data_IF_591879480457
#
_entry.id   IF_591879480457
#
_cell.length_a   1.000
_cell.length_b   1.000
_cell.length_c   1.000
_cell.angle_alpha   90.00
_cell.angle_beta   90.00
_cell.angle_gamma   90.00
#
_symmetry.space_group_name_H-M   'P 1'
#
loop_
_entity.id
_entity.type
_entity.pdbx_description
1 polymer ?
#
# COMPACT_ATOMS: atom_id res chain seq x y z
N UNK A 1 15.06 28.73 47.79
CA UNK A 1 14.76 28.19 46.66
C UNK A 1 15.66 26.63 45.89
N UNK A 2 14.95 25.75 45.71
CA UNK A 2 16.01 24.50 45.47
C UNK A 2 17.10 25.23 44.65
N UNK A 3 18.79 24.92 45.38
CA UNK A 3 19.65 24.47 44.58
C UNK A 3 20.36 23.38 44.68
N UNK A 4 21.33 23.11 43.86
CA UNK A 4 21.94 21.85 43.53
C UNK A 4 23.29 22.86 43.98
N UNK A 5 24.36 21.92 44.51
CA UNK A 5 25.43 22.72 44.45
C UNK A 5 26.39 21.32 43.97
N UNK A 6 27.35 21.94 42.75
CA UNK A 6 28.07 20.59 42.00
C UNK A 6 27.23 20.40 41.24
N UNK A 7 26.23 20.86 40.82
CA UNK A 7 25.38 20.14 39.49
C UNK A 7 26.27 19.68 38.24
N UNK A 8 26.99 19.88 38.12
CA UNK A 8 28.01 19.46 36.63
C UNK A 8 28.69 18.40 36.60
N UNK A 9 28.05 16.94 38.33
CA UNK A 9 27.96 15.94 37.93
C UNK A 9 27.13 15.29 37.81
N UNK A 10 25.94 15.43 37.74
CA UNK A 10 24.71 15.28 37.62
C UNK A 10 24.36 14.59 36.05
N UNK A 11 23.07 13.52 36.41
CA UNK A 11 22.28 13.42 35.20
C UNK A 11 20.98 14.11 35.14
N UNK A 12 20.33 14.59 34.23
CA UNK A 12 19.22 15.16 33.86
C UNK A 12 18.47 14.87 34.44
N UNK A 13 17.97 13.34 34.93
CA UNK A 13 16.68 12.88 35.77
C UNK A 13 16.84 13.23 37.58
N UNK A 14 18.80 13.07 37.65
CA UNK A 14 19.11 13.72 39.13
C UNK A 14 18.72 15.42 38.94
N UNK A 15 19.04 16.07 38.32
CA UNK A 15 18.22 18.23 37.85
C UNK A 15 16.87 17.84 38.37
N UNK A 16 16.08 17.01 37.35
CA UNK A 16 14.94 17.25 37.97
C UNK A 16 14.55 16.74 39.56
N UNK A 17 15.16 15.64 39.94
CA UNK A 17 14.44 15.20 41.21
C UNK A 17 15.46 16.48 42.01
N UNK A 18 16.49 16.90 42.31
CA UNK A 18 16.98 17.80 43.08
C UNK A 18 16.52 19.15 42.66
N UNK A 19 16.08 20.01 41.91
CA UNK A 19 15.74 20.64 41.93
C UNK A 19 14.03 20.86 42.03
N UNK A 20 13.56 19.70 42.40
CA UNK A 20 12.06 19.45 42.92
C UNK A 20 11.51 19.79 41.82
N UNK A 21 11.45 19.88 40.71
CA UNK A 21 10.68 20.37 39.28
C UNK A 21 9.55 19.96 39.77
N UNK A 22 8.89 18.93 40.08
CA UNK A 22 7.33 18.09 40.08
C UNK A 22 6.62 19.39 40.98
N UNK A 23 7.28 20.05 41.42
CA UNK A 23 6.34 21.69 42.13
C UNK A 23 6.21 22.40 40.59
N UNK A 24 4.83 22.57 40.67
CA UNK A 24 4.39 23.56 39.52
C UNK A 24 4.85 25.59 39.72
N UNK A 25 4.99 25.72 40.65
CA UNK A 25 5.94 26.78 40.89
C UNK A 25 7.57 27.20 40.15
N UNK A 26 7.72 25.68 40.43
CA UNK A 26 9.17 25.52 39.91
C UNK A 26 9.69 25.55 38.77
N UNK A 27 8.56 24.80 37.67
CA UNK A 27 8.55 24.53 36.69
C UNK A 27 8.75 25.70 35.57
N UNK A 28 7.94 26.60 36.10
CA UNK A 28 7.56 28.06 35.27
C UNK A 28 8.58 28.93 35.56
N UNK A 29 9.82 28.56 36.02
CA UNK A 29 11.13 29.67 36.67
C UNK A 29 12.15 29.22 35.91
N UNK A 30 12.80 29.94 35.26
CA UNK A 30 13.90 30.48 34.37
C UNK A 30 15.22 29.62 35.63
N UNK A 31 15.73 28.92 35.36
CA UNK A 31 17.59 27.80 35.48
C UNK A 31 18.29 28.74 35.17
N UNK A 32 18.83 29.27 36.87
CA UNK A 32 19.93 30.19 36.56
C UNK A 32 21.62 29.05 37.43
N UNK A 33 22.48 29.95 37.25
CA UNK A 33 23.55 29.05 37.16
C UNK A 33 24.62 30.18 38.08
N UNK A 34 25.63 29.27 38.90
CA UNK A 34 27.04 30.26 39.50
C UNK A 34 27.76 29.31 39.82
N UNK A 35 28.81 29.09 38.66
CA UNK A 35 29.56 28.37 38.44
C UNK A 35 29.22 26.72 38.40
N UNK A 36 29.57 25.62 38.72
CA UNK A 36 28.91 24.59 39.12
C UNK A 36 27.46 24.16 39.80
N UNK A 37 27.53 25.63 39.98
CA UNK A 37 25.63 25.47 41.01
C UNK A 37 24.55 25.47 40.01
N UNK A 38 23.77 25.17 40.23
CA UNK A 38 22.15 25.25 39.37
C UNK A 38 21.29 25.47 40.26
N UNK A 39 20.19 26.60 40.49
CA UNK A 39 19.43 27.38 41.17
C UNK A 39 18.38 27.51 40.14
N UNK A 40 16.88 27.45 41.05
CA UNK A 40 15.40 28.32 40.23
C UNK A 40 15.19 29.49 40.66
N UNK A 41 15.33 30.36 39.74
CA UNK A 41 15.15 31.80 40.25
C UNK A 41 14.06 32.43 40.42
N UNK A 42 13.52 32.92 41.78
CA UNK A 42 12.52 33.71 42.48
C UNK A 42 12.77 34.94 42.14
N UNK A 43 11.76 35.81 42.44
CA UNK A 43 11.78 36.92 42.47
C UNK A 43 12.45 37.63 41.65
N UNK A 44 11.74 39.08 41.29
CA UNK A 44 12.26 40.29 40.64
C UNK A 44 13.96 40.67 40.94
N UNK A 45 14.60 40.86 39.65
CA UNK A 45 16.06 41.01 39.84
C UNK A 45 16.50 42.24 40.67
N UNK A 46 17.04 41.96 41.95
CA UNK A 46 18.07 42.85 42.91
C UNK A 46 19.55 43.33 41.72
N UNK A 47 19.67 44.49 41.39
CA UNK A 47 20.86 44.98 40.92
C UNK A 47 21.90 44.28 40.21
N UNK A 48 21.57 43.03 39.29
CA UNK A 48 22.82 42.67 38.76
C UNK A 48 22.64 42.88 37.10
N UNK A 49 24.13 42.86 36.79
CA UNK A 49 24.67 43.59 35.57
C UNK A 49 23.84 42.52 34.21
N UNK A 50 23.58 43.18 33.19
CA UNK A 50 22.88 42.22 32.04
C UNK A 50 24.18 41.46 31.83
N UNK A 51 25.52 41.73 31.57
CA UNK A 51 26.53 40.87 31.36
C UNK A 51 26.44 39.27 31.88
N UNK A 52 26.27 39.77 33.65
CA UNK A 52 25.90 38.42 34.88
C UNK A 52 24.73 37.44 34.80
N UNK A 53 23.35 38.09 34.05
CA UNK A 53 22.48 37.72 34.04
C UNK A 53 22.91 36.55 32.74
N UNK A 54 23.20 37.63 31.61
CA UNK A 54 23.28 36.29 30.37
C UNK A 54 24.75 35.33 30.41
N UNK A 55 25.76 35.47 31.55
CA UNK A 55 26.90 34.07 31.84
C UNK A 55 25.98 33.39 32.70
N UNK A 56 24.94 33.60 33.66
CA UNK A 56 24.57 32.60 34.44
C UNK A 56 23.44 31.59 33.69
N UNK A 57 22.79 31.98 32.23
CA UNK A 57 21.36 31.63 31.69
C UNK A 57 22.40 30.57 31.00
N UNK A 58 23.58 31.05 30.25
CA UNK A 58 24.61 30.38 29.07
C UNK A 58 25.43 29.19 30.34
N UNK A 59 25.88 29.47 31.57
CA UNK A 59 26.18 28.10 32.27
C UNK A 59 25.60 27.37 32.69
N UNK A 60 23.85 27.54 32.78
CA UNK A 60 22.45 26.90 33.33
C UNK A 60 22.47 26.12 32.19
N UNK A 61 22.39 26.53 30.74
CA UNK A 61 22.32 25.50 29.40
C UNK A 61 23.32 24.47 29.64
N UNK A 62 24.72 24.94 29.34
CA UNK A 62 25.81 24.05 29.54
C UNK A 62 25.54 23.20 30.81
N UNK A 63 25.28 23.10 32.27
CA UNK A 63 24.59 22.24 33.19
C UNK A 63 23.70 21.17 32.53
N UNK A 64 22.64 20.95 32.30
CA UNK A 64 21.36 20.56 31.42
C UNK A 64 22.05 19.74 30.58
N UNK A 65 22.66 20.71 29.44
CA UNK A 65 23.81 19.76 28.19
C UNK A 65 24.29 18.73 28.76
N UNK A 66 25.19 19.09 29.56
CA UNK A 66 25.68 18.36 30.11
C UNK A 66 25.48 17.09 31.05
N UNK A 67 24.33 16.79 31.47
CA UNK A 67 23.66 16.44 32.27
C UNK A 67 22.88 15.22 31.55
N UNK A 68 22.22 16.04 30.47
CA UNK A 68 21.72 15.36 29.05
C UNK A 68 22.95 14.09 28.29
N UNK A 69 23.65 14.65 28.04
CA UNK A 69 24.77 14.07 27.63
C UNK A 69 25.46 13.15 28.42
N UNK A 70 25.44 13.02 30.09
CA UNK A 70 25.66 11.97 30.72
C UNK A 70 24.53 10.80 31.11
N UNK A 71 23.71 10.75 30.86
CA UNK A 71 22.38 10.16 31.21
C UNK A 71 21.67 9.58 29.65
N UNK A 72 22.17 9.59 28.62
CA UNK A 72 22.17 9.48 27.60
C UNK A 72 23.40 8.58 26.74
N UNK A 73 24.37 8.92 27.60
CA UNK A 73 26.05 8.28 27.06
C UNK A 73 26.27 9.20 25.57
N UNK A 74 25.73 10.56 25.41
CA UNK A 74 26.10 11.23 24.35
C UNK A 74 27.53 12.28 24.58
N UNK A 75 27.45 12.52 22.69
CA UNK A 75 28.62 13.27 22.75
C UNK A 75 27.96 15.17 23.33
N UNK A 76 28.42 15.79 23.55
CA UNK A 76 28.42 17.37 24.05
C UNK A 76 27.48 17.74 22.68
N UNK A 77 28.44 17.71 21.45
CA UNK A 77 27.29 18.27 20.33
C UNK A 77 25.85 17.75 20.02
N UNK A 78 25.83 16.45 20.50
CA UNK A 78 24.44 15.60 20.09
C UNK A 78 23.61 15.85 21.14
N UNK A 79 24.13 16.18 22.43
CA UNK A 79 23.51 16.85 23.33
C UNK A 79 22.85 18.46 23.16
N UNK A 80 24.27 19.04 22.52
CA UNK A 80 23.51 20.64 21.71
C UNK A 80 22.67 20.39 21.06
N UNK A 81 22.72 19.41 19.75
CA UNK A 81 21.45 19.06 18.70
C UNK A 81 20.02 18.72 19.68
N UNK A 82 20.49 17.88 20.46
CA UNK A 82 18.96 17.29 20.83
C UNK A 82 18.46 18.82 21.55
N UNK A 83 19.15 19.64 22.05
CA UNK A 83 18.26 20.91 22.74
C UNK A 83 17.85 21.55 21.50
N UNK A 84 18.47 21.32 20.49
CA UNK A 84 17.93 22.40 19.03
C UNK A 84 16.84 22.00 18.43
N UNK A 85 16.68 21.12 18.35
CA UNK A 85 15.73 19.66 18.23
C UNK A 85 14.34 19.84 19.12
N UNK A 86 15.09 19.67 20.19
CA UNK A 86 13.36 19.45 21.36
C UNK A 86 12.72 21.27 21.52
N UNK A 87 13.65 22.02 21.34
CA UNK A 87 12.92 23.76 21.48
C UNK A 87 12.64 23.95 19.97
N UNK A 88 13.31 24.00 18.94
CA UNK A 88 13.63 24.71 17.67
C UNK A 88 14.35 25.56 17.29
N UNK A 89 15.29 25.52 18.34
CA UNK A 89 16.24 27.00 18.68
C UNK A 89 17.08 26.35 19.68
N UNK A 90 18.45 26.92 19.70
CA UNK A 90 19.88 26.85 20.43
C UNK A 90 19.36 28.03 21.53
N UNK A 91 19.01 27.06 22.99
CA UNK A 91 18.29 27.62 23.59
C UNK A 91 19.26 28.62 24.69
N UNK A 92 19.38 29.83 24.47
CA UNK A 92 19.88 30.78 25.67
C UNK A 92 19.72 31.13 26.94
N UNK A 93 18.49 30.64 27.44
CA UNK A 93 17.95 30.26 28.35
C UNK A 93 17.08 28.77 28.91
N UNK A 94 17.13 28.37 29.61
CA UNK A 94 16.18 27.00 30.02
C UNK A 94 15.28 27.28 31.12
N UNK A 95 13.84 26.89 31.10
CA UNK A 95 13.45 26.72 32.56
C UNK A 95 13.34 25.84 33.21
N UNK A 96 12.80 25.08 34.45
CA UNK A 96 12.45 23.77 35.20
C UNK A 96 11.17 22.79 34.12
N UNK A 97 10.39 24.00 33.42
CA UNK A 97 9.64 22.72 32.83
C UNK A 97 10.31 22.63 31.52
N UNK A 98 11.41 22.98 31.20
CA UNK A 98 11.96 22.74 29.85
C UNK A 98 12.87 21.34 30.07
N UNK A 99 13.05 21.29 31.38
CA UNK A 99 14.30 20.62 31.95
C UNK A 99 13.49 19.24 32.62
N UNK A 100 12.18 19.51 32.27
CA UNK A 100 11.46 18.15 32.86
C UNK A 100 10.56 17.99 31.51
N UNK A 101 10.37 18.54 30.66
CA UNK A 101 10.19 18.03 29.25
C UNK A 101 11.18 17.69 28.77
N UNK A 102 12.34 17.68 28.77
CA UNK A 102 13.75 17.02 28.27
C UNK A 102 13.93 15.38 29.16
N UNK A 103 13.59 15.52 30.41
CA UNK A 103 13.39 14.16 31.32
C UNK A 103 12.49 13.38 31.17
N UNK A 104 11.29 13.78 30.60
CA UNK A 104 9.83 13.15 30.36
C UNK A 104 10.38 12.36 28.60
N UNK A 105 10.62 13.21 27.53
CA UNK A 105 11.25 12.90 26.29
C UNK A 105 12.30 11.69 26.10
N UNK A 106 13.43 11.53 27.20
CA UNK A 106 13.99 11.09 27.31
C UNK A 106 13.84 9.73 28.05
N UNK A 107 13.01 9.94 28.92
CA UNK A 107 12.18 8.12 29.31
C UNK A 107 12.24 7.93 27.73
N UNK A 108 11.08 8.35 27.15
CA UNK A 108 10.76 7.24 26.01
C UNK A 108 11.77 6.96 25.09
N UNK A 109 12.95 7.93 24.72
CA UNK A 109 13.91 7.85 24.35
C UNK A 109 15.54 6.89 24.15
N UNK A 110 15.31 6.85 25.78
CA UNK A 110 15.70 5.15 26.15
C UNK A 110 15.57 4.15 25.82
N UNK A 111 13.66 3.72 25.60
CA UNK A 111 13.71 2.49 25.88
C UNK A 111 14.17 2.75 23.90
N UNK A 112 14.11 3.57 22.66
CA UNK A 112 14.55 3.58 21.47
C UNK A 112 15.91 3.17 21.25
N UNK A 113 16.99 3.80 22.34
CA UNK A 113 18.24 3.60 22.51
C UNK A 113 18.50 2.40 22.32
N UNK A 114 18.05 1.52 23.34
CA UNK A 114 18.11 0.29 23.50
C UNK A 114 17.75 -0.84 22.31
N UNK A 115 17.01 -0.27 21.65
CA UNK A 115 16.66 -0.80 20.12
C UNK A 115 17.61 -0.41 19.04
N UNK A 116 18.68 0.56 19.20
CA UNK A 116 19.64 0.38 18.63
C UNK A 116 19.50 2.23 17.68
N UNK A 117 18.32 3.17 18.07
CA UNK A 117 18.28 3.50 17.67
C UNK A 117 19.48 4.80 18.31
N UNK A 118 20.41 5.89 17.66
CA UNK A 118 20.66 7.08 18.04
C UNK A 118 20.28 7.93 19.29
N UNK A 119 20.93 8.71 20.16
CA UNK A 119 20.08 9.32 21.00
C UNK A 119 19.14 10.54 19.98
N UNK A 120 20.25 11.15 18.91
CA UNK A 120 19.49 12.41 18.41
C UNK A 120 18.57 11.88 17.66
N UNK A 121 18.12 10.95 17.21
CA UNK A 121 17.11 10.63 16.43
C UNK A 121 15.87 10.48 17.55
N UNK A 122 16.50 9.26 18.98
CA UNK A 122 15.49 8.86 19.77
C UNK A 122 14.92 10.11 20.47
N UNK A 123 15.37 11.17 20.58
CA UNK A 123 14.46 12.16 21.02
C UNK A 123 14.09 13.35 20.02
N UNK A 124 14.26 13.18 18.69
CA UNK A 124 13.41 13.70 17.70
C UNK A 124 12.43 12.51 17.86
N UNK A 125 12.03 11.83 17.85
CA UNK A 125 11.16 10.89 17.36
C UNK A 125 10.08 10.96 18.53
N UNK A 126 10.48 11.38 20.42
CA UNK A 126 10.00 10.68 21.35
C UNK A 126 8.96 12.36 21.16
N UNK A 127 9.81 13.68 20.38
CA UNK A 127 9.35 15.08 20.35
C UNK A 127 7.96 14.88 19.27
N UNK A 128 7.78 13.84 18.63
CA UNK A 128 6.95 13.73 17.43
C UNK A 128 5.86 12.97 18.09
N UNK A 129 5.98 11.91 18.69
CA UNK A 129 5.50 11.19 19.25
C UNK A 129 4.70 12.10 20.45
N UNK A 130 4.94 12.80 20.90
CA UNK A 130 4.57 14.06 21.81
C UNK A 130 3.48 14.93 21.31
N UNK A 131 4.17 15.22 20.05
CA UNK A 131 3.15 16.31 19.23
C UNK A 131 2.11 15.81 18.38
N UNK A 132 1.88 14.28 18.11
CA UNK A 132 0.99 13.44 17.80
C UNK A 132 -0.23 13.16 18.59
N UNK A 133 0.33 12.89 19.90
CA UNK A 133 -0.57 12.53 21.16
C UNK A 133 -1.31 13.78 21.16
N UNK A 134 -0.94 15.17 21.15
CA UNK A 134 -1.30 16.27 21.20
C UNK A 134 -2.41 16.41 19.73
N UNK A 135 -2.23 15.49 19.17
CA UNK A 135 -3.10 15.56 18.02
C UNK A 135 -4.33 14.27 17.96
N UNK A 136 -4.42 13.29 18.75
CA UNK A 136 -5.66 12.53 19.35
C UNK A 136 -4.64 11.29 19.27
N UNK A 137 -4.16 10.72 18.91
CA UNK A 137 -2.78 9.61 19.01
C UNK A 137 -2.57 9.21 20.06
N UNK A 138 -2.91 7.50 19.84
CA UNK A 138 -2.71 6.90 21.49
C UNK A 138 -1.24 6.34 21.40
N UNK A 139 -0.74 6.71 22.86
CA UNK A 139 0.52 6.26 23.43
C UNK A 139 1.58 5.30 22.18
N UNK A 140 1.13 4.25 21.90
CA UNK A 140 1.57 3.23 21.16
C UNK A 140 2.18 3.66 19.45
N UNK A 141 0.51 3.97 19.13
CA UNK A 141 0.50 4.46 17.93
C UNK A 141 1.53 5.70 17.53
N UNK A 142 1.15 7.01 18.14
CA UNK A 142 2.06 8.03 17.96
C UNK A 142 3.15 7.53 17.99
N UNK A 143 3.89 7.27 18.90
CA UNK A 143 5.40 6.05 18.38
C UNK A 143 6.28 5.67 17.62
N UNK A 144 5.06 4.75 16.73
CA UNK A 144 5.06 4.37 15.60
C UNK A 144 5.07 4.91 14.55
N UNK A 145 3.82 6.12 14.64
CA UNK A 145 3.61 7.15 13.59
C UNK A 145 4.73 8.01 13.95
N UNK A 146 5.48 8.76 14.82
CA UNK A 146 6.67 9.26 15.18
C UNK A 146 8.21 8.98 14.49
N UNK A 147 8.14 7.69 14.03
CA UNK A 147 9.42 6.89 13.10
C UNK A 147 9.36 7.14 12.05
N UNK A 148 7.65 7.34 11.42
CA UNK A 148 7.68 7.49 10.36
C UNK A 148 8.28 9.00 9.49
N UNK A 149 7.50 9.60 10.62
CA UNK A 149 7.49 11.13 10.63
C UNK A 149 9.00 11.87 10.46
N UNK A 150 9.76 10.90 11.57
CA UNK A 150 11.39 11.02 11.69
C UNK A 150 12.35 10.50 10.48
N UNK A 151 11.64 9.72 9.46
CA UNK A 151 12.34 9.65 8.79
C UNK A 151 12.07 10.13 7.37
N UNK A 152 10.34 10.45 7.29
CA UNK A 152 10.26 11.79 6.14
C UNK A 152 10.92 12.98 6.14
N UNK A 153 11.16 13.27 7.52
CA UNK A 153 11.98 14.36 7.53
C UNK A 153 13.29 14.72 7.32
N UNK A 154 13.50 13.31 7.27
CA UNK A 154 15.49 13.11 7.12
C UNK A 154 15.87 12.90 5.95
N UNK A 155 14.67 12.76 5.27
CA UNK A 155 14.43 13.11 3.49
C UNK A 155 14.24 14.25 2.69
N UNK A 156 14.79 15.66 4.08
CA UNK A 156 14.31 16.59 3.31
C UNK A 156 12.54 17.55 3.22
N UNK A 157 11.55 16.40 3.72
CA UNK A 157 10.53 16.75 3.36
C UNK A 157 10.04 18.05 4.99
N UNK A 158 9.02 18.65 4.88
CA UNK A 158 8.35 19.50 5.56
C UNK A 158 7.80 19.03 7.19
N UNK A 159 8.39 19.42 8.02
CA UNK A 159 7.68 18.24 9.11
C UNK A 159 6.14 18.52 9.39
N UNK A 160 5.71 19.88 9.10
CA UNK A 160 4.41 20.37 9.36
C UNK A 160 3.21 19.43 8.68
N UNK A 161 3.90 19.42 7.21
CA UNK A 161 2.94 18.67 6.35
C UNK A 161 3.26 17.19 6.02
N UNK A 162 4.50 16.70 6.80
CA UNK A 162 4.03 14.90 7.10
C UNK A 162 3.71 14.81 8.50
N UNK A 163 3.32 15.80 9.65
CA UNK A 163 2.65 15.27 10.48
C UNK A 163 1.58 15.51 10.12
N UNK A 164 1.46 16.28 9.20
CA UNK A 164 -0.40 16.51 8.54
C UNK A 164 -1.29 15.34 8.08
N UNK A 165 0.41 14.85 6.85
CA UNK A 165 -0.31 13.51 6.14
C UNK A 165 -0.56 12.62 6.98
N UNK A 166 0.60 11.67 8.14
CA UNK A 166 0.30 10.55 9.09
C UNK A 166 -0.98 10.90 9.75
N UNK A 167 -1.40 12.24 10.29
CA UNK A 167 -2.50 12.09 11.21
C UNK A 167 -3.50 11.79 9.96
N UNK A 168 -4.27 12.57 8.74
CA UNK A 168 -4.83 12.22 8.15
C UNK A 168 -5.14 10.68 7.88
N UNK A 169 -3.69 9.82 7.97
CA UNK A 169 -3.44 8.42 7.35
C UNK A 169 -4.24 7.83 8.49
N UNK A 170 -3.43 8.36 9.47
CA UNK A 170 -4.10 7.24 10.42
C UNK A 170 -5.67 7.40 10.85
N UNK A 171 -6.02 8.53 11.10
CA UNK A 171 -7.44 8.81 10.80
C UNK A 171 -8.06 8.41 9.96
N UNK A 172 -8.42 8.42 9.00
CA UNK A 172 -8.62 7.49 7.85
C UNK A 172 -8.42 5.90 8.08
N UNK A 173 -7.17 5.59 8.46
CA UNK A 173 -6.87 3.56 8.71
C UNK A 173 -8.34 3.37 10.02
N UNK A 174 -8.59 4.24 10.97
CA UNK A 174 -9.21 4.49 11.64
C UNK A 174 -10.67 4.58 11.65
N UNK A 175 -11.37 4.80 10.07
CA UNK A 175 -12.67 5.13 9.97
C UNK A 175 -13.24 6.61 10.34
N UNK A 176 -12.04 7.22 11.38
CA UNK A 176 -12.27 8.93 11.84
C UNK A 176 -12.41 9.74 11.02
N UNK A 177 -12.47 9.15 9.58
CA UNK A 177 -12.10 10.08 8.22
C UNK A 177 -12.97 9.23 7.38
N UNK A 178 -13.58 9.64 6.01
CA UNK A 178 -14.12 9.43 4.72
C UNK A 178 -12.72 9.90 3.72
N UNK A 179 -12.53 9.11 2.52
CA UNK A 179 -11.45 9.29 1.58
C UNK A 179 -12.19 10.83 0.87
N UNK A 180 -12.98 11.34 1.05
CA UNK A 180 -12.87 12.96 0.39
C UNK A 180 -12.71 14.16 1.59
N UNK A 181 -12.90 13.68 2.40
CA UNK A 181 -12.96 14.61 3.91
C UNK A 181 -11.14 14.73 3.99
N UNK A 182 -10.14 13.50 3.42
CA UNK A 182 -8.87 13.18 3.96
C UNK A 182 -8.41 13.67 2.60
N UNK A 183 -8.92 13.58 1.24
CA UNK A 183 -8.47 14.62 0.18
C UNK A 183 -8.05 15.78 0.52
N UNK A 184 -9.33 16.57 1.41
CA UNK A 184 -9.75 18.01 1.63
C UNK A 184 -8.36 18.42 2.12
N UNK A 185 -7.89 17.25 3.05
CA UNK A 185 -6.90 17.65 3.65
C UNK A 185 -5.54 17.53 3.11
N UNK A 186 -5.34 16.99 2.10
CA UNK A 186 -3.98 16.83 1.11
C UNK A 186 -3.67 17.74 0.77
N UNK A 187 -3.65 18.70 0.79
CA UNK A 187 -2.50 20.08 0.15
C UNK A 187 -1.57 20.19 -0.55
N UNK A 188 -0.71 19.37 -0.13
CA UNK A 188 0.72 19.71 -0.42
C UNK A 188 1.01 18.19 -1.17
N UNK A 189 2.83 18.26 -1.62
CA UNK A 189 2.90 16.55 -2.12
C UNK A 189 3.49 15.94 -1.41
N UNK A 190 3.83 16.78 -0.16
CA UNK A 190 4.81 16.47 0.95
C UNK A 190 3.49 15.29 2.30
N UNK A 191 2.52 16.68 2.22
CA UNK A 191 1.19 15.57 3.02
C UNK A 191 0.51 14.69 2.35
N UNK A 192 0.55 14.19 0.96
CA UNK A 192 0.42 13.07 0.13
C UNK A 192 1.21 12.19 0.17
N UNK A 193 2.77 12.35 0.13
CA UNK A 193 3.30 11.29 0.62
C UNK A 193 3.39 10.77 1.58
N UNK A 194 3.55 11.31 2.75
CA UNK A 194 3.62 11.29 4.46
C UNK A 194 2.04 10.18 4.65
N UNK A 195 0.75 10.68 4.00
CA UNK A 195 -0.52 10.10 4.36
C UNK A 195 -0.21 8.84 3.04
N UNK A 196 0.38 8.59 2.47
CA UNK A 196 0.42 7.49 1.94
C UNK A 196 1.47 6.40 1.89
N UNK A 197 2.64 6.77 2.57
CA UNK A 197 3.45 6.05 3.72
C UNK A 197 2.93 5.24 4.65
N UNK A 198 2.19 6.44 5.32
CA UNK A 198 1.13 5.71 6.86
C UNK A 198 -0.09 4.71 6.17
N UNK A 199 -0.53 5.04 4.87
CA UNK A 199 -1.40 3.36 4.42
C UNK A 199 -0.35 2.81 4.38
N UNK A 200 0.73 2.32 3.70
CA UNK A 200 1.66 1.91 3.31
C UNK A 200 2.17 1.01 4.81
N UNK A 201 2.41 1.46 5.57
CA UNK A 201 2.52 1.31 7.40
C UNK A 201 1.77 0.02 8.05
N UNK A 202 0.43 1.33 7.28
CA UNK A 202 -1.06 0.34 8.20
C UNK A 202 -1.36 -0.90 7.37
N UNK A 203 -1.12 -1.22 6.40
CA UNK A 203 -1.34 -2.38 5.89
C UNK A 203 0.23 -3.49 5.66
N UNK A 204 0.86 -3.06 6.02
CA UNK A 204 1.87 -4.01 6.54
C UNK A 204 1.94 -4.92 8.15
N UNK A 205 0.85 -3.71 9.19
CA UNK A 205 0.59 -3.93 10.26
C UNK A 205 -0.38 -5.80 10.54
N UNK A 206 -1.39 -5.42 9.14
CA UNK A 206 -2.77 -6.27 8.90
C UNK A 206 -2.42 -7.67 8.42
N UNK A 207 -2.99 -8.75 8.76
CA UNK A 207 -2.68 -9.89 8.05
C UNK A 207 -3.62 -9.76 6.74
N UNK A 208 -3.77 -10.75 5.82
CA UNK A 208 -4.19 -10.94 4.48
C UNK A 208 -5.63 -10.55 4.88
N UNK A 209 -6.44 -10.06 3.28
CA UNK A 209 -7.93 -9.86 3.73
C UNK A 209 -8.38 -10.69 4.24
N UNK A 210 -8.37 -11.91 3.77
CA UNK A 210 -9.37 -13.03 3.95
C UNK A 210 -8.94 -13.97 5.21
N UNK A 211 -7.87 -13.80 6.27
CA UNK A 211 -7.37 -13.94 7.44
C UNK A 211 -7.79 -12.57 8.54
N UNK A 212 -8.14 -11.57 7.93
CA UNK A 212 -8.86 -10.66 8.59
C UNK A 212 -10.04 -10.55 9.65
N UNK A 213 -9.82 -9.98 10.73
CA UNK A 213 -11.18 -10.04 11.28
C UNK A 213 -11.79 -9.18 10.73
N UNK A 214 -13.20 -8.62 11.45
CA UNK A 214 -13.97 -7.50 10.95
C UNK A 214 -13.60 -6.04 11.06
N UNK A 215 -12.66 -5.71 12.27
CA UNK A 215 -12.22 -4.73 12.27
C UNK A 215 -10.97 -4.18 11.24
N UNK A 216 -10.34 -5.56 10.79
CA UNK A 216 -9.08 -5.04 10.42
C UNK A 216 -9.83 -5.82 8.97
N UNK A 217 -10.58 -6.12 8.31
CA UNK A 217 -11.81 -5.86 7.79
C UNK A 217 -11.99 -4.15 6.96
N UNK A 218 -12.21 -3.67 8.09
CA UNK A 218 -13.22 -2.32 7.95
C UNK A 218 -11.73 -1.53 7.51
N UNK A 219 -10.71 -1.85 8.33
CA UNK A 219 -8.89 -1.10 7.58
C UNK A 219 -9.22 -1.27 6.26
N UNK A 220 -8.49 -2.39 5.80
CA UNK A 220 -8.52 -2.81 4.49
C UNK A 220 -9.65 -1.99 3.28
N UNK A 221 -10.76 -1.95 3.65
CA UNK A 221 -11.99 -1.17 3.18
C UNK A 221 -11.46 0.25 2.56
N UNK A 222 -11.40 0.42 4.29
CA UNK A 222 -11.24 2.09 4.00
C UNK A 222 -9.58 2.01 3.30
N UNK A 223 -8.79 2.10 3.08
CA UNK A 223 -7.60 1.64 2.35
C UNK A 223 -7.72 1.74 1.07
N UNK A 224 -8.53 0.43 0.61
CA UNK A 224 -9.37 0.39 -0.48
C UNK A 224 -9.61 1.38 -1.49
N UNK A 225 -10.79 2.04 -0.79
CA UNK A 225 -12.04 2.75 -0.96
C UNK A 225 -11.23 4.47 -1.45
N UNK A 226 -10.14 4.29 -0.64
CA UNK A 226 -9.27 5.89 -0.46
C UNK A 226 -8.25 5.33 -1.88
N UNK A 227 -7.44 4.57 -1.92
CA UNK A 227 -6.79 4.26 -3.20
C UNK A 227 -7.19 4.21 -4.82
N UNK A 228 -8.75 3.65 -4.55
CA UNK A 228 -9.78 3.96 -5.88
C UNK A 228 -10.27 4.62 -5.86
N UNK A 229 -10.41 5.74 -5.51
CA UNK A 229 -10.48 7.37 -5.47
C UNK A 229 -9.89 7.91 -6.57
N UNK A 230 -11.06 8.27 -7.22
CA UNK A 230 -10.43 9.00 -8.80
C UNK A 230 -9.40 10.08 -8.47
N UNK A 231 -8.23 10.25 -8.98
CA UNK A 231 -7.09 11.05 -9.24
C UNK A 231 -6.95 11.02 -7.23
N UNK A 232 -6.87 10.33 -6.49
CA UNK A 232 -6.52 10.76 -5.02
C UNK A 232 -4.79 9.89 -5.37
N UNK A 233 -4.49 9.25 -5.54
CA UNK A 233 -3.43 8.57 -5.58
C UNK A 233 -3.06 7.98 -7.06
N UNK A 234 -1.59 8.47 -7.61
CA UNK A 234 -1.67 8.18 -8.96
C UNK A 234 -1.39 6.65 -9.82
N UNK A 235 -1.72 6.27 -10.48
CA UNK A 235 -1.73 4.63 -10.71
C UNK A 235 -0.23 3.76 -10.63
N UNK A 236 0.66 5.25 -10.89
CA UNK A 236 2.18 4.74 -10.60
C UNK A 236 2.51 4.71 -9.50
N UNK A 237 2.21 5.24 -8.42
CA UNK A 237 2.11 5.73 -7.11
C UNK A 237 1.98 4.08 -6.45
N UNK A 238 0.34 3.93 -6.90
CA UNK A 238 -0.36 2.36 -5.85
C UNK A 238 0.50 1.09 -6.71
N UNK A 239 1.53 1.28 -7.89
CA UNK A 239 2.22 0.13 -8.31
C UNK A 239 3.22 -0.20 -7.76
N UNK A 240 3.99 0.77 -6.58
CA UNK A 240 4.79 0.57 -5.28
C UNK A 240 4.37 -0.07 -4.24
N UNK A 241 2.92 -0.24 -4.63
CA UNK A 241 2.55 -1.36 -3.07
C UNK A 241 2.67 -2.67 -3.38
N UNK A 242 3.24 -3.42 -2.53
CA UNK A 242 3.69 -4.89 -2.80
C UNK A 242 2.10 -5.84 -3.62
N UNK A 243 2.60 -6.70 -3.62
CA UNK A 243 1.54 -7.77 -4.31
C UNK A 243 0.31 -8.05 -3.78
N UNK A 244 1.30 -8.62 -2.46
CA UNK A 244 0.17 -9.31 -1.57
C UNK A 244 -0.92 -8.60 -1.31
N UNK A 245 -0.86 -7.12 -0.41
CA UNK A 245 -1.19 -6.02 -0.31
C UNK A 245 -2.52 -5.83 -1.69
N UNK A 246 -1.99 -5.50 -2.13
CA UNK A 246 -2.66 -5.23 -3.58
C UNK A 246 -3.77 -6.29 -4.20
N UNK A 247 -3.46 -7.56 -4.08
CA UNK A 247 -4.13 -8.75 -4.05
C UNK A 247 -5.46 -8.04 -2.85
N UNK A 248 -4.88 -8.38 -1.66
CA UNK A 248 -6.15 -7.67 -0.41
C UNK A 248 -6.72 -6.55 -0.57
N UNK A 249 -6.58 -5.75 -1.20
CA UNK A 249 -6.89 -4.19 -1.57
C UNK A 249 -8.00 -4.53 -2.55
N UNK A 250 -7.61 -5.06 -3.50
CA UNK A 250 -8.52 -5.74 -4.42
C UNK A 250 -9.41 -7.01 -3.93
N UNK A 251 -9.53 -7.54 -3.16
CA UNK A 251 -10.54 -8.65 -2.62
C UNK A 251 -11.53 -7.93 -1.74
N UNK A 252 -10.92 -7.04 -0.84
CA UNK A 252 -11.55 -6.13 -0.09
C UNK A 252 -12.96 -5.00 -0.56
N UNK A 253 -12.22 -4.44 -2.11
CA UNK A 253 -13.27 -4.12 -2.91
C UNK A 253 -14.23 -5.02 -3.81
N UNK A 254 -13.97 -6.17 -3.70
CA UNK A 254 -14.56 -7.12 -4.87
C UNK A 254 -15.78 -7.23 -3.73
N UNK A 255 -15.13 -7.98 -2.97
CA UNK A 255 -16.54 -8.12 -1.67
C UNK A 255 -17.44 -7.18 -0.81
N UNK A 256 -17.12 -6.15 -1.23
CA UNK A 256 -17.81 -4.82 -0.99
C UNK A 256 -18.88 -4.51 -1.73
N UNK A 257 -18.42 -4.50 -3.54
CA UNK A 257 -19.48 -5.39 -4.77
C UNK A 257 -20.65 -6.32 -4.50
N UNK A 258 -19.79 -7.19 -3.51
CA UNK A 258 -21.01 -8.39 -4.24
C UNK A 258 -21.71 -7.85 -2.69
N UNK A 259 -21.31 -7.62 -1.30
CA UNK A 259 -22.11 -7.00 -0.51
C UNK A 259 -22.91 -6.30 -0.74
N UNK A 260 -22.74 -5.57 -1.42
CA UNK A 260 -23.98 -4.28 -1.84
C UNK A 260 -24.83 -4.17 -2.64
N UNK A 261 -24.42 -5.09 -3.44
CA UNK A 261 -25.21 -5.78 -4.37
C UNK A 261 -26.39 -6.73 -3.86
N UNK A 262 -25.71 -7.61 -3.21
CA UNK A 262 -26.75 -8.66 -2.34
C UNK A 262 -27.74 -8.00 -1.77
N UNK A 263 -27.38 -6.48 -0.99
CA UNK A 263 -28.38 -5.50 -0.51
C UNK A 263 -29.13 -5.12 -1.56
N UNK A 264 -29.21 -5.13 -2.48
CA UNK A 264 -29.84 -4.13 -3.60
C UNK A 264 -29.35 -2.50 -3.43
N UNK A 265 -28.13 -2.32 -3.13
CA UNK A 265 -27.74 -1.00 -3.01
C UNK A 265 -26.86 -0.10 -4.08
N UNK A 266 -27.81 0.05 -5.05
CA UNK A 266 -27.21 0.27 -6.55
C UNK A 266 -26.55 1.55 -6.57
N UNK A 267 -26.25 2.45 -5.26
CA UNK A 267 -25.25 3.55 -5.48
C UNK A 267 -23.95 3.04 -4.76
N UNK A 268 -23.85 2.68 -3.64
CA UNK A 268 -23.06 1.85 -3.13
C UNK A 268 -21.95 0.90 -4.03
N UNK A 269 -22.73 0.38 -4.83
CA UNK A 269 -22.30 -0.77 -5.73
C UNK A 269 -21.23 -0.26 -6.76
N UNK A 270 -22.40 0.92 -7.67
CA UNK A 270 -21.43 1.45 -8.22
C UNK A 270 -20.41 2.13 -8.06
N UNK A 271 -20.53 3.15 -6.57
CA UNK A 271 -19.25 3.40 -5.84
C UNK A 271 -18.06 2.25 -5.93
N UNK A 272 -18.11 1.03 -5.02
CA UNK A 272 -17.32 0.43 -5.17
C UNK A 272 -16.77 -0.52 -5.90
N UNK A 273 -17.43 -0.08 -7.36
CA UNK A 273 -17.07 -0.90 -8.61
C UNK A 273 -16.33 0.09 -9.22
N UNK A 274 -16.72 1.33 -9.30
CA UNK A 274 -15.50 2.51 -9.95
C UNK A 274 -14.54 2.13 -8.71
N UNK A 275 -14.05 2.29 -8.19
CA UNK A 275 -12.92 1.66 -7.26
C UNK A 275 -12.18 0.83 -7.53
N UNK A 276 -12.87 -0.32 -8.03
CA UNK A 276 -11.99 -1.69 -8.65
C UNK A 276 -11.73 -1.27 -9.87
N UNK A 277 -11.98 -0.80 -10.77
CA UNK A 277 -11.87 -0.09 -11.94
C UNK A 277 -10.48 0.77 -11.89
N UNK A 278 -10.37 1.58 -10.95
CA UNK A 278 -9.54 2.70 -10.97
C UNK A 278 -8.15 1.95 -9.93
N UNK A 279 -8.44 1.39 -9.24
CA UNK A 279 -7.60 0.58 -8.35
C UNK A 279 -6.91 -1.00 -9.18
N UNK A 280 -7.72 -1.35 -10.19
CA UNK A 280 -7.39 -2.68 -10.83
C UNK A 280 -5.82 -1.76 -12.34
N UNK A 281 -5.82 -0.41 -12.24
CA UNK A 281 -4.42 0.39 -12.98
C UNK A 281 -3.29 0.47 -11.74
N UNK A 282 -3.47 -0.54 -10.87
CA UNK A 282 -2.28 -0.67 -10.11
C UNK A 282 -1.41 -1.75 -10.66
N UNK A 283 -2.14 -2.44 -11.19
CA UNK A 283 -1.47 -4.05 -11.49
C UNK A 283 -0.24 -3.65 -12.48
N UNK A 284 0.61 -4.30 -12.50
CA UNK A 284 1.45 -4.51 -13.92
C UNK A 284 1.24 -5.52 -14.24
N UNK A 285 1.64 -6.06 -15.98
CA UNK A 285 1.71 -7.21 -16.47
C UNK A 285 2.67 -8.36 -15.89
N UNK A 286 4.04 -7.94 -15.00
CA UNK A 286 4.68 -8.45 -14.20
C UNK A 286 4.07 -8.99 -13.46
N UNK A 287 2.59 -8.81 -13.09
CA UNK A 287 3.06 -9.40 -11.87
C UNK A 287 1.66 -9.84 -12.09
N UNK A 288 0.61 -9.95 -13.03
CA UNK A 288 -0.11 -10.71 -13.70
C UNK A 288 0.13 -11.99 -14.22
N UNK A 289 0.98 -11.35 -15.15
CA UNK A 289 1.66 -13.05 -15.31
C UNK A 289 3.18 -13.00 -15.39
N UNK A 290 3.77 -13.49 -14.43
CA UNK A 290 5.14 -13.64 -14.41
C UNK A 290 6.13 -14.11 -15.40
N UNK A 291 7.40 -14.22 -15.40
CA UNK A 291 8.39 -14.40 -16.21
C UNK A 291 8.75 -15.32 -16.93
N UNK A 292 7.90 -16.99 -15.61
CA UNK A 292 7.92 -18.24 -15.72
C UNK A 292 6.75 -18.53 -16.77
N UNK A 293 5.90 -17.72 -16.76
CA UNK A 293 4.13 -17.68 -18.04
C UNK A 293 5.15 -17.34 -18.81
N UNK A 294 5.80 -16.04 -19.44
CA UNK A 294 6.14 -16.00 -20.65
C UNK A 294 7.17 -16.88 -21.33
N UNK A 295 7.81 -17.43 -20.87
CA UNK A 295 8.45 -19.07 -21.00
C UNK A 295 7.45 -19.91 -21.73
N UNK A 296 6.40 -20.36 -20.68
CA UNK A 296 5.39 -21.07 -21.25
C UNK A 296 5.02 -20.38 -22.49
N UNK A 297 4.62 -19.29 -22.51
CA UNK A 297 3.93 -19.00 -23.62
C UNK A 297 4.39 -18.88 -25.14
N UNK A 298 5.76 -19.10 -24.74
CA UNK A 298 6.94 -18.81 -25.87
C UNK A 298 7.06 -20.42 -26.26
N UNK A 299 7.26 -21.26 -25.20
CA UNK A 299 6.92 -22.93 -25.94
C UNK A 299 6.10 -23.45 -26.50
N UNK A 300 4.66 -23.02 -25.93
CA UNK A 300 3.53 -23.10 -26.31
C UNK A 300 3.15 -23.04 -27.88
N UNK A 301 3.63 -21.61 -28.19
CA UNK A 301 3.84 -21.11 -29.72
C UNK A 301 4.66 -21.83 -30.21
N UNK A 302 5.95 -22.27 -29.81
CA UNK A 302 6.77 -22.65 -30.46
C UNK A 302 5.97 -24.78 -31.03
N UNK A 303 5.45 -25.22 -29.93
CA UNK A 303 5.19 -26.49 -30.48
C UNK A 303 4.03 -26.21 -31.51
N UNK A 304 2.83 -24.93 -31.00
CA UNK A 304 1.41 -25.04 -31.98
C UNK A 304 2.44 -24.61 -33.42
N UNK A 305 3.38 -23.79 -33.56
CA UNK A 305 4.21 -24.08 -34.98
C UNK A 305 4.88 -25.29 -35.86
N UNK A 306 5.03 -26.14 -34.99
CA UNK A 306 5.18 -27.46 -35.35
C UNK A 306 4.16 -28.71 -35.70
N UNK A 307 3.09 -28.32 -35.47
CA UNK A 307 1.44 -28.62 -35.01
C UNK A 307 1.43 -29.32 -36.37
N UNK A 308 1.53 -29.99 -36.93
CA UNK A 308 1.14 -31.01 -38.16
C UNK A 308 -0.74 -29.95 -38.59
N UNK A 309 -1.96 -30.22 -37.65
CA UNK A 309 -2.65 -29.46 -37.98
C UNK A 309 -3.25 -28.72 -37.86
N UNK A 310 -2.71 -27.67 -37.44
CA UNK A 310 -2.30 -26.14 -36.45
C UNK A 310 -1.52 -25.54 -37.97
N UNK A 311 -0.92 -25.77 -38.43
CA UNK A 311 0.01 -25.48 -39.79
C UNK A 311 -0.93 -25.91 -41.22
N UNK A 312 -1.58 -26.93 -41.04
CA UNK A 312 -2.63 -27.32 -42.10
C UNK A 312 -3.64 -26.31 -42.42
N UNK A 313 -4.05 -26.05 -40.53
CA UNK A 313 -5.53 -25.33 -40.95
C UNK A 313 -5.11 -23.76 -41.07
N UNK A 314 -3.88 -23.24 -40.64
CA UNK A 314 -3.22 -21.70 -41.10
C UNK A 314 -3.50 -21.51 -42.74
N UNK A 315 -2.93 -22.56 -43.43
CA UNK A 315 -3.09 -22.71 -44.93
C UNK A 315 -4.42 -23.07 -45.52
N UNK A 316 -5.42 -23.29 -44.98
CA UNK A 316 -6.26 -23.95 -45.89
C UNK A 316 -7.64 -23.42 -44.70
N UNK A 317 -7.74 -22.70 -44.10
CA UNK A 317 -8.64 -22.25 -43.36
C UNK A 317 -10.22 -22.07 -43.80
N UNK A 318 -9.88 -21.08 -44.71
CA UNK A 318 -11.32 -20.68 -45.46
C UNK A 318 -12.01 -21.96 -46.01
N UNK A 319 -11.36 -22.79 -46.31
CA UNK A 319 -11.46 -23.80 -47.46
C UNK A 319 -12.17 -25.22 -46.29
N UNK A 320 -11.84 -25.20 -44.91
CA UNK A 320 -11.97 -26.45 -43.97
C UNK A 320 -13.43 -26.14 -43.65
N UNK A 321 -14.09 -27.47 -43.20
CA UNK A 321 -15.41 -27.48 -42.60
C UNK A 321 -15.06 -26.94 -41.48
N UNK A 322 -16.90 -26.93 -40.95
CA UNK A 322 -16.86 -26.40 -39.24
C UNK A 322 -16.30 -27.53 -38.51
N UNK A 323 -16.58 -28.51 -38.84
CA UNK A 323 -15.80 -29.89 -37.87
C UNK A 323 -14.28 -30.21 -38.23
N UNK A 324 -13.17 -30.30 -39.03
CA UNK A 324 -11.98 -29.57 -39.16
C UNK A 324 -11.79 -28.67 -38.61
N UNK A 325 -12.47 -27.27 -38.52
CA UNK A 325 -11.94 -26.10 -37.92
C UNK A 325 -11.80 -26.22 -36.33
N UNK A 326 -12.92 -26.89 -35.90
CA UNK A 326 -13.54 -27.64 -34.53
C UNK A 326 -12.16 -28.25 -33.81
N UNK A 327 -11.68 -29.20 -35.26
CA UNK A 327 -10.57 -30.39 -34.00
C UNK A 327 -9.25 -29.52 -34.57
N UNK A 328 -9.16 -28.37 -35.26
CA UNK A 328 -7.91 -27.69 -35.15
C UNK A 328 -7.85 -26.58 -33.73
N UNK A 329 -9.30 -26.18 -33.45
CA UNK A 329 -9.49 -25.40 -32.20
C UNK A 329 -8.80 -26.46 -30.64
N UNK A 330 -9.71 -27.42 -31.09
CA UNK A 330 -9.15 -28.56 -29.69
C UNK A 330 -7.90 -28.79 -30.33
N UNK A 331 -7.49 -28.91 -30.94
CA UNK A 331 -5.64 -29.38 -30.82
C UNK A 331 -5.06 -27.67 -30.22
N UNK A 332 -5.21 -26.63 -30.91
CA UNK A 332 -4.37 -25.77 -29.84
C UNK A 332 -5.09 -25.25 -28.28
N UNK A 333 -6.35 -25.44 -27.93
CA UNK A 333 -6.78 -25.75 -26.52
C UNK A 333 -5.70 -26.60 -25.72
N UNK A 334 -5.66 -28.40 -26.39
CA UNK A 334 -4.94 -29.13 -25.60
C UNK A 334 -3.21 -28.85 -25.84
N UNK A 335 -3.07 -28.05 -27.11
CA UNK A 335 -1.29 -28.09 -26.55
C UNK A 335 -1.64 -26.66 -25.31
N UNK A 336 -2.70 -25.52 -25.30
CA UNK A 336 -2.50 -24.71 -24.28
C UNK A 336 -2.37 -25.34 -22.75
N UNK A 337 -3.59 -26.09 -22.57
CA UNK A 337 -3.70 -27.06 -21.38
C UNK A 337 -2.37 -27.71 -21.02
N UNK A 338 -2.13 -28.46 -22.24
CA UNK A 338 -0.53 -29.33 -21.69
C UNK A 338 0.33 -28.20 -21.21
N UNK A 339 0.73 -26.83 -21.36
CA UNK A 339 1.83 -26.32 -21.37
C UNK A 339 1.57 -25.44 -19.81
N UNK A 340 0.32 -25.33 -19.70
CA UNK A 340 0.06 -24.54 -18.56
C UNK A 340 -0.52 -25.56 -17.32
N UNK A 341 -0.92 -26.84 -17.48
CA UNK A 341 -0.61 -27.53 -16.40
C UNK A 341 -2.56 -27.47 -15.78
N UNK A 342 -3.35 -27.10 -17.28
CA UNK A 342 -5.16 -27.40 -16.84
C UNK A 342 -5.52 -28.75 -16.90
N UNK A 343 -6.72 -29.52 -16.56
CA UNK A 343 -7.38 -30.68 -16.97
C UNK A 343 -8.02 -29.46 -18.45
N UNK A 344 -8.21 -30.46 -19.40
CA UNK A 344 -9.83 -30.19 -20.45
C UNK A 344 -10.81 -31.32 -20.30
N UNK A 345 -12.11 -30.47 -19.94
CA UNK A 345 -13.21 -31.29 -19.84
C UNK A 345 -13.93 -32.16 -21.09
N UNK A 346 -14.40 -33.36 -20.88
CA UNK A 346 -15.06 -33.85 -22.87
C UNK A 346 -15.45 -33.16 -23.17
N UNK A 347 -16.56 -31.92 -23.11
CA UNK A 347 -17.33 -31.38 -23.42
C UNK A 347 -17.15 -30.01 -23.58
N UNK A 348 -15.71 -29.71 -23.09
CA UNK A 348 -14.96 -27.91 -22.94
C UNK A 348 -15.32 -27.29 -24.59
N UNK A 349 -15.05 -27.76 -25.45
CA UNK A 349 -15.87 -27.14 -26.52
C UNK A 349 -16.60 -27.03 -27.25
N UNK A 350 -17.18 -26.05 -27.77
CA UNK A 350 -18.69 -25.76 -28.22
C UNK A 350 -18.23 -24.43 -29.45
N UNK A 351 -18.47 -24.80 -30.49
CA UNK A 351 -18.59 -23.75 -31.67
C UNK A 351 -19.63 -23.37 -32.42
N UNK A 352 -20.45 -22.49 -32.10
CA UNK A 352 -21.82 -22.73 -32.39
C UNK A 352 -22.15 -21.29 -32.64
N UNK A 353 -23.42 -20.44 -32.55
CA UNK A 353 -24.07 -19.44 -32.72
C UNK A 353 -24.01 -18.64 -31.13
N UNK A 354 -23.30 -17.17 -31.22
CA UNK A 354 -23.65 -16.50 -30.08
C UNK A 354 -24.23 -15.39 -30.54
N UNK A 355 -24.29 -14.07 -29.08
CA UNK A 355 -24.18 -13.33 -29.56
C UNK A 355 -23.79 -12.18 -30.87
N UNK A 356 -23.84 -11.47 -31.73
CA UNK A 356 -24.17 -11.25 -33.09
C UNK A 356 -22.14 -10.27 -32.72
N UNK A 357 -22.01 -10.07 -31.75
CA UNK A 357 -20.21 -9.42 -31.77
C UNK A 357 -19.75 -10.24 -30.55
N UNK A 358 -19.96 -11.33 -30.24
CA UNK A 358 -19.33 -11.86 -29.21
C UNK A 358 -18.31 -13.07 -30.08
N UNK A 359 -17.17 -12.67 -30.20
CA UNK A 359 -16.30 -13.87 -30.57
C UNK A 359 -15.96 -15.29 -29.92
N UNK A 360 -16.01 -15.37 -28.75
CA UNK A 360 -15.83 -16.49 -28.25
C UNK A 360 -16.24 -16.37 -26.40
N UNK A 361 -16.28 -16.85 -25.35
CA UNK A 361 -16.19 -16.91 -23.92
C UNK A 361 -16.30 -18.22 -23.43
N UNK A 362 -15.52 -18.00 -22.07
CA UNK A 362 -15.30 -18.69 -20.79
C UNK A 362 -17.11 -19.19 -20.12
N UNK A 363 -17.17 -19.96 -19.70
CA UNK A 363 -18.57 -20.50 -18.70
C UNK A 363 -17.75 -19.74 -17.32
N UNK A 364 -18.67 -19.01 -16.39
CA UNK A 364 -18.51 -18.94 -15.44
C UNK A 364 -17.70 -19.93 -14.48
N UNK A 365 -18.10 -21.00 -14.77
CA UNK A 365 -17.42 -22.78 -13.91
C UNK A 365 -15.97 -22.78 -14.58
N UNK A 366 -16.18 -22.04 -15.73
CA UNK A 366 -14.43 -22.13 -16.39
C UNK A 366 -14.43 -23.65 -16.94
N UNK A 367 -16.11 -24.26 -17.39
CA UNK A 367 -16.41 -25.70 -17.73
C UNK A 367 -16.45 -25.93 -19.36
N UNK A 368 -16.79 -24.74 -19.83
CA UNK A 368 -17.34 -24.71 -21.30
C UNK A 368 -16.27 -23.04 -22.03
N UNK A 369 -15.79 -23.61 -23.00
CA UNK A 369 -15.41 -22.53 -24.17
C UNK A 369 -16.11 -22.82 -25.13
N UNK A 370 -16.93 -21.45 -25.30
CA UNK A 370 -17.45 -21.16 -26.92
C UNK A 370 -16.66 -20.74 -27.62
N UNK A 371 -16.73 -20.64 -28.99
CA UNK A 371 -16.49 -19.89 -30.02
C UNK A 371 -17.09 -19.60 -31.08
N UNK A 372 -18.05 -18.52 -31.24
CA UNK A 372 -18.68 -17.77 -32.15
C UNK A 372 -18.39 -18.27 -33.73
N UNK A 373 -19.37 -18.94 -34.29
CA UNK A 373 -19.24 -19.52 -35.71
C UNK A 373 -19.99 -18.42 -36.49
N UNK A 374 -20.76 -17.91 -36.15
CA UNK A 374 -21.30 -16.88 -37.25
C UNK A 374 -20.77 -15.83 -37.00
N UNK A 375 -19.58 -14.65 -36.15
CA UNK A 375 -19.40 -13.52 -36.52
C UNK A 375 -17.77 -14.08 -37.68
N UNK A 376 -17.88 -12.71 -38.65
CA UNK A 376 -16.91 -12.52 -39.70
C UNK A 376 -15.24 -12.83 -39.10
N UNK A 377 -15.21 -12.72 -38.01
CA UNK A 377 -13.76 -12.95 -37.11
C UNK A 377 -13.31 -14.57 -37.58
N UNK A 378 -14.75 -15.32 -37.08
CA UNK A 378 -14.26 -16.77 -37.68
C UNK A 378 -13.79 -17.44 -38.88
N UNK A 379 -13.31 -16.56 -39.80
CA UNK A 379 -13.29 -16.91 -41.03
C UNK A 379 -12.11 -16.16 -41.10
N UNK A 380 -11.06 -15.71 -40.25
CA UNK A 380 -10.31 -15.46 -39.72
C UNK A 380 -9.10 -16.37 -39.07
N UNK A 381 -8.00 -17.35 -39.35
CA UNK A 381 -7.56 -18.12 -38.43
C UNK A 381 -6.59 -17.36 -37.32
N UNK A 382 -6.57 -16.29 -37.45
CA UNK A 382 -5.70 -15.45 -36.87
C UNK A 382 -6.44 -14.80 -35.44
N UNK A 383 -7.37 -14.55 -35.80
CA UNK A 383 -8.28 -14.07 -35.10
C UNK A 383 -8.89 -15.22 -34.40
N UNK A 384 -9.40 -16.43 -34.78
CA UNK A 384 -9.92 -17.47 -33.86
C UNK A 384 -8.55 -17.99 -33.12
N UNK A 385 -7.38 -17.97 -33.39
CA UNK A 385 -6.23 -18.79 -32.75
C UNK A 385 -6.43 -17.48 -31.23
N UNK A 386 -6.25 -16.36 -31.80
CA UNK A 386 -6.54 -15.15 -30.17
C UNK A 386 -7.25 -15.58 -29.56
N UNK A 387 -8.86 -15.35 -29.95
CA UNK A 387 -9.49 -16.15 -29.10
C UNK A 387 -9.63 -17.45 -28.60
N UNK A 388 -8.98 -18.11 -28.80
CA UNK A 388 -9.07 -19.68 -28.15
C UNK A 388 -7.60 -19.47 -27.36
N UNK A 389 -6.72 -18.71 -27.18
CA UNK A 389 -5.62 -18.56 -26.26
C UNK A 389 -6.02 -17.60 -25.32
N UNK A 390 -6.85 -16.51 -25.98
CA UNK A 390 -7.72 -15.73 -24.84
C UNK A 390 -8.53 -16.21 -23.90
N UNK A 391 -9.51 -17.36 -24.32
CA UNK A 391 -10.58 -18.01 -23.91
C UNK A 391 -9.41 -19.13 -22.67
N UNK A 392 -8.80 -19.72 -23.18
CA UNK A 392 -7.65 -20.67 -22.77
C UNK A 392 -7.15 -20.09 -21.35
N UNK A 393 -6.75 -18.85 -22.07
CA UNK A 393 -5.93 -18.62 -20.42
C UNK A 393 -6.72 -17.87 -19.25
N UNK A 394 -8.17 -17.64 -19.74
CA UNK A 394 -9.00 -17.41 -18.27
C UNK A 394 -9.07 -18.97 -17.58
N UNK A 395 -9.14 -20.54 -18.47
CA UNK A 395 -9.06 -21.35 -17.85
C UNK A 395 -7.71 -22.16 -17.39
N UNK A 396 -7.00 -21.15 -17.42
CA UNK A 396 -5.54 -21.71 -16.73
C UNK A 396 -5.74 -20.69 -15.46
N UNK A 397 -6.40 -19.14 -15.59
CA UNK A 397 -6.70 -18.54 -13.95
C UNK A 397 -7.75 -19.48 -13.24
N UNK A 398 -8.53 -19.75 -13.75
CA UNK A 398 -9.39 -20.68 -12.62
C UNK A 398 -8.84 -22.01 -12.04
N UNK A 399 -7.50 -22.50 -12.94
CA UNK A 399 -7.19 -23.71 -12.51
C UNK A 399 -6.54 -22.87 -11.21
N UNK A 400 -5.47 -21.80 -11.35
CA UNK A 400 -4.60 -21.13 -10.35
C UNK A 400 -5.58 -20.92 -9.04
N UNK A 401 -7.06 -20.04 -9.16
CA UNK A 401 -7.99 -20.23 -8.04
C UNK A 401 -7.93 -21.30 -7.77
N UNK A 402 -8.33 -22.72 -8.14
CA UNK A 402 -9.22 -23.80 -7.44
C UNK A 402 -7.22 -24.36 -6.81
N UNK A 403 -6.22 -24.04 -7.88
CA UNK A 403 -4.81 -24.75 -6.91
C UNK A 403 -4.96 -23.90 -5.36
N UNK A 404 -5.00 -22.45 -5.81
CA UNK A 404 -5.00 -21.55 -3.86
C UNK A 404 -6.34 -21.97 -3.60
N UNK A 405 -7.18 -22.35 -3.72
CA UNK A 405 -8.39 -22.69 -2.54
C UNK A 405 -8.21 -24.16 -2.17
N UNK A 406 -7.68 -25.24 -2.68
CA UNK A 406 -7.08 -26.28 -2.61
C UNK A 406 -6.19 -26.34 -1.31
N UNK A 407 -5.54 -25.27 -1.42
CA UNK A 407 -3.31 -25.51 -0.81
C UNK A 407 -2.70 -26.03 -1.32
N UNK A 408 -3.09 -26.13 -2.65
CA UNK A 408 -1.78 -26.48 -3.87
C UNK A 408 -0.70 -25.19 -3.99
N UNK A 409 -1.71 -24.39 -4.16
CA UNK A 409 -0.47 -22.99 -4.11
C UNK A 409 -1.24 -21.98 -2.58
N UNK A 410 0.30 -22.11 -1.98
CA UNK A 410 -0.06 -21.69 -0.32
C UNK A 410 1.40 -20.77 -0.08
N UNK A 411 1.00 -19.82 0.67
CA UNK A 411 2.42 -18.70 0.97
C UNK A 411 3.69 -19.22 0.79
N UNK A 412 4.11 -18.39 -0.12
CA UNK A 412 5.53 -18.53 -0.07
C UNK A 412 5.94 -18.91 -1.90
N UNK A 413 4.88 -19.86 -2.34
CA UNK A 413 4.60 -20.59 -4.33
C UNK A 413 4.99 -19.45 -4.53
N UNK A 414 5.61 -18.93 -5.91
CA UNK A 414 5.89 -18.06 -6.79
C UNK A 414 4.61 -17.61 -7.47
N UNK A 415 3.26 -18.73 -7.49
CA UNK A 415 2.31 -17.74 -8.49
C UNK A 415 1.13 -17.47 -7.14
N UNK A 416 1.60 -17.47 -5.97
CA UNK A 416 0.38 -17.08 -5.03
C UNK A 416 -0.35 -16.44 -4.76
N UNK A 417 0.26 -14.76 -5.16
CA UNK A 417 -0.37 -13.44 -5.46
C UNK A 417 -0.68 -13.25 -6.61
N UNK A 418 -0.26 -13.78 -7.65
CA UNK A 418 -1.07 -13.84 -9.33
C UNK A 418 -2.36 -14.55 -8.59
N UNK A 419 -2.39 -15.98 -7.88
CA UNK A 419 -3.80 -16.56 -7.90
C UNK A 419 -4.68 -15.64 -6.79
N UNK A 420 -3.95 -15.20 -5.59
CA UNK A 420 -5.34 -14.60 -4.90
C UNK A 420 -5.75 -13.16 -6.09
N UNK A 421 -5.08 -12.44 -7.11
CA UNK A 421 -5.14 -11.54 -7.85
C UNK A 421 -6.50 -12.10 -8.80
N UNK A 422 -6.28 -12.92 -9.05
CA UNK A 422 -6.98 -13.66 -10.12
C UNK A 422 -8.29 -14.36 -9.80
N UNK A 423 -8.49 -14.76 -8.30
CA UNK A 423 -9.40 -15.15 -7.55
C UNK A 423 -10.43 -13.16 -6.87
N UNK A 424 -9.49 -12.78 -6.54
CA UNK A 424 -10.22 -11.10 -5.72
C UNK A 424 -10.75 -10.81 -7.42
N UNK A 425 -10.51 -10.98 -8.26
CA UNK A 425 -10.60 -10.05 -9.76
C UNK A 425 -12.03 -11.29 -9.92
N UNK A 426 -11.98 -12.05 -10.58
CA UNK A 426 -12.66 -13.26 -11.18
C UNK A 426 -14.34 -12.82 -10.25
N UNK A 427 -14.19 -12.67 -9.01
CA UNK A 427 -15.39 -12.19 -8.02
C UNK A 427 -15.85 -10.81 -8.76
N UNK A 428 -14.99 -10.34 -9.31
CA UNK A 428 -15.82 -8.84 -10.08
C UNK A 428 -15.67 -8.94 -11.68
N UNK A 429 -15.81 -10.15 -12.42
CA UNK A 429 -15.83 -10.05 -13.78
C UNK A 429 -17.98 -10.25 -13.99
N UNK A 430 -18.50 -10.44 -12.98
CA UNK A 430 -19.98 -10.67 -13.01
C UNK A 430 -20.16 -9.10 -13.84
N UNK A 431 -19.80 -8.20 -14.08
CA UNK A 431 -20.17 -7.13 -13.35
C UNK A 431 -20.66 -6.42 -15.57
N UNK A 432 -20.10 -6.79 -16.55
CA UNK A 432 -20.42 -5.60 -17.94
C UNK A 432 -21.99 -5.63 -17.69
N UNK A 433 -22.53 -6.81 -17.64
CA UNK A 433 -23.99 -6.68 -18.20
C UNK A 433 -24.84 -6.07 -16.39
N UNK A 434 -24.22 -6.16 -15.59
CA UNK A 434 -24.95 -5.40 -14.45
C UNK A 434 -24.29 -4.08 -14.24
N UNK A 435 -23.44 -3.23 -14.81
CA UNK A 435 -23.11 -2.48 -14.66
C UNK A 435 -24.05 -1.10 -16.05
N UNK A 436 -24.34 -1.77 -16.77
CA UNK A 436 -25.07 -1.26 -18.09
C UNK A 436 -26.37 -1.09 -17.60
N UNK A 437 -26.74 -2.01 -17.50
CA UNK A 437 -28.11 -2.08 -17.34
C UNK A 437 -28.59 -1.54 -15.70
N UNK A 438 -27.98 -2.08 -14.71
CA UNK A 438 -28.45 -1.73 -13.27
C UNK A 438 -27.66 -0.60 -12.80
N UNK A 439 -26.49 -0.07 -12.77
CA UNK A 439 -25.46 0.87 -11.92
C UNK A 439 -25.63 2.12 -13.11
N UNK A 440 -25.95 2.58 -14.42
CA UNK A 440 -26.59 3.69 -15.15
C UNK A 440 -24.77 3.77 -15.55
N UNK A 441 -23.92 3.36 -15.13
CA UNK A 441 -22.22 3.34 -16.18
C UNK A 441 -22.44 3.18 -17.51
N UNK A 442 -22.04 4.27 -18.17
CA UNK A 442 -21.71 4.07 -19.66
C UNK A 442 -21.16 2.80 -20.30
N UNK A 443 -21.85 2.25 -21.29
CA UNK A 443 -21.02 1.42 -21.99
C UNK A 443 -19.05 1.64 -21.40
N UNK A 444 -18.78 2.50 -22.64
CA UNK A 444 -17.42 2.76 -22.70
C UNK A 444 -16.90 2.74 -21.24
N UNK A 445 -17.24 3.16 -20.17
CA UNK A 445 -16.59 3.08 -18.95
C UNK A 445 -16.61 1.64 -18.44
N UNK A 446 -17.43 0.91 -18.59
CA UNK A 446 -17.88 -0.58 -18.26
C UNK A 446 -16.92 -1.66 -19.39
N UNK A 447 -16.67 -1.21 -20.04
CA UNK A 447 -15.52 -1.71 -21.32
C UNK A 447 -14.23 -1.83 -21.07
N UNK A 448 -13.88 0.14 -20.65
CA UNK A 448 -13.03 -0.09 -20.29
C UNK A 448 -12.34 -0.66 -19.17
N UNK A 449 -13.36 -0.33 -17.91
CA UNK A 449 -13.26 -0.59 -16.50
C UNK A 449 -13.43 -2.78 -16.72
N UNK A 450 -13.93 -3.19 -17.50
CA UNK A 450 -13.70 -4.65 -17.85
C UNK A 450 -12.35 -4.86 -18.47
N UNK A 451 -11.66 -3.92 -20.09
CA UNK A 451 -10.31 -4.22 -20.48
C UNK A 451 -9.01 -4.52 -19.79
N UNK A 452 -9.46 -3.64 -18.40
CA UNK A 452 -8.58 -3.29 -17.13
C UNK A 452 -8.20 -4.15 -16.27
N UNK A 453 -9.22 -5.00 -15.91
CA UNK A 453 -8.91 -5.91 -15.01
C UNK A 453 -7.65 -6.92 -15.35
N UNK A 454 -7.44 -7.40 -13.93
CA UNK A 454 -6.43 -8.31 -14.00
C UNK A 454 -5.59 -9.73 -15.00
N UNK A 455 -7.19 -10.05 -14.56
CA UNK A 455 -7.46 -11.51 -15.81
C UNK A 455 -7.77 -11.26 -16.63
N UNK A 456 -8.18 -9.90 -17.08
CA UNK A 456 -8.43 -9.39 -18.62
C UNK A 456 -7.41 -9.01 -19.42
N UNK A 457 -6.27 -8.05 -18.87
CA UNK A 457 -5.15 -7.72 -19.28
C UNK A 457 -4.52 -9.07 -19.97
N UNK A 458 -4.31 -9.90 -18.51
CA UNK A 458 -3.38 -10.90 -18.94
C UNK A 458 -4.21 -12.25 -19.83
N UNK A 459 -5.27 -12.33 -20.12
CA UNK A 459 -5.70 -12.76 -21.20
C UNK A 459 -5.24 -12.27 -22.62
N UNK A 460 -6.01 -11.21 -22.47
CA UNK A 460 -5.23 -10.13 -24.14
C UNK A 460 -3.99 -9.94 -24.41
N UNK A 461 -3.06 -10.04 -23.22
CA UNK A 461 -1.62 -10.08 -23.80
C UNK A 461 -1.87 -11.35 -24.19
N UNK A 462 -1.70 -12.32 -23.67
CA UNK A 462 -1.40 -14.02 -24.36
C UNK A 462 -2.04 -14.39 -25.48
N UNK A 463 -3.22 -13.92 -25.85
CA UNK A 463 -4.06 -13.94 -27.39
C UNK A 463 -3.31 -13.08 -28.24
N UNK A 464 -3.07 -11.41 -28.00
CA UNK A 464 -2.80 -10.83 -28.84
C UNK A 464 -1.28 -11.03 -29.06
N UNK A 465 -0.06 -11.43 -27.92
CA UNK A 465 1.21 -12.05 -28.29
C UNK A 465 1.06 -13.06 -29.42
N UNK A 466 0.23 -14.05 -28.97
CA UNK A 466 -0.50 -15.41 -30.10
C UNK A 466 -0.55 -15.04 -31.15
N UNK A 467 -1.30 -14.23 -31.45
CA UNK A 467 -1.81 -13.50 -32.37
C UNK A 467 -0.50 -13.00 -33.45
N UNK A 468 -0.07 -11.97 -32.94
CA UNK A 468 0.77 -11.24 -33.52
C UNK A 468 2.40 -12.41 -33.93
N UNK A 469 2.69 -13.71 -33.30
CA UNK A 469 3.78 -14.40 -33.91
C UNK A 469 3.12 -15.20 -34.83
N UNK A 470 1.97 -15.43 -35.13
CA UNK A 470 1.51 -16.56 -36.30
C UNK A 470 2.04 -16.58 -37.28
N UNK A 471 2.51 -15.69 -37.44
CA UNK A 471 3.37 -15.44 -39.49
C UNK A 471 4.65 -15.85 -38.85
N UNK A 472 5.33 -15.52 -37.48
CA UNK A 472 6.67 -16.30 -37.25
C UNK A 472 6.48 -17.58 -36.91
N UNK A 473 5.61 -18.00 -36.65
CA UNK A 473 5.37 -19.17 -35.88
C UNK A 473 4.99 -20.66 -37.08
N UNK A 474 4.45 -20.03 -38.11
CA UNK A 474 3.38 -21.02 -38.82
C UNK A 474 4.11 -20.63 -40.52
N UNK A 475 5.67 -21.18 -40.24
CA UNK A 475 6.37 -20.68 -41.75
C UNK A 475 6.28 -21.89 -42.89
#
# INVERSE_FOLDING_TARGET
>A
MPKIDNASNLKLSELVNRLNLDDATHGAQELRSKGTDLYVKTGKAFFSSETSRASHRRDAVALVRDGLAKEYNTTKADADRILVNVFGYAPTQISGADVKRLNALGTVAAGLVRGGTTSVDAFEIARHAETLKGRGLGDAEALSAARLVNTLVQSGRSEADVINGVVTGRSLVEGGLTPGEAKAQLDSTDTRHAFFETLKDAMAGLPEYSASNGTQKETWLNIAKTLGTANFVPASKAQTIPNGYKASLLQALSDRVLDRAGAGDVGGTREAYLSVIQFNKAFTLAEIMPSSEGVKLDHFLETAGKDKTLRDARVNWDKMSTAERTKAIQTLIDLHANEFGYAVPKDFLHVGAMGPDEAGGLSSDGNKLQINSTVADFNNFAKVFDTVVHESTHKYQHKLVEDLNSGVIGQGHALYDQARIMKANNSAGVFENLLVNRLGVSADVAEAGYRHQPCEEHAYYVGNTAQSKIAQIFV
#
